data_IF_539940436837
#
_entry.id   IF_539940436837
#
_cell.length_a   1.000
_cell.length_b   1.000
_cell.length_c   1.000
_cell.angle_alpha   90.00
_cell.angle_beta   90.00
_cell.angle_gamma   90.00
#
_symmetry.space_group_name_H-M   'P 1'
#
loop_
_entity.id
_entity.type
_entity.pdbx_description
1 polymer ?
#
# COMPACT_ATOMS: atom_id res chain seq x y z
N UNK A 1 4.85 -17.93 -27.74
CA UNK A 1 4.76 -17.57 -26.56
C UNK A 1 3.52 -18.30 -25.69
N UNK A 2 4.58 -18.86 -24.71
CA UNK A 2 3.50 -19.42 -23.88
C UNK A 2 3.81 -18.93 -21.76
N UNK A 3 4.46 -18.39 -22.01
CA UNK A 3 5.28 -17.79 -20.94
C UNK A 3 4.79 -16.83 -19.83
N UNK A 4 3.36 -16.40 -19.78
CA UNK A 4 3.10 -15.64 -19.09
C UNK A 4 2.37 -16.03 -17.66
N UNK A 5 1.65 -17.32 -18.21
CA UNK A 5 1.41 -18.06 -17.00
C UNK A 5 2.72 -18.98 -16.12
N UNK A 6 3.38 -19.12 -16.27
CA UNK A 6 5.00 -19.42 -15.32
C UNK A 6 4.85 -18.35 -14.42
N UNK A 7 4.95 -17.23 -14.51
CA UNK A 7 5.35 -16.16 -13.11
C UNK A 7 4.38 -16.43 -12.10
N UNK A 8 2.75 -16.78 -12.70
CA UNK A 8 1.92 -16.83 -11.83
C UNK A 8 2.17 -18.39 -10.25
N UNK A 9 2.59 -18.94 -11.33
CA UNK A 9 2.74 -20.62 -10.75
C UNK A 9 4.03 -20.83 -10.28
N UNK A 10 5.02 -19.70 -10.02
CA UNK A 10 6.09 -19.23 -9.23
C UNK A 10 6.16 -18.24 -7.82
N UNK A 11 4.50 -18.25 -7.99
CA UNK A 11 4.14 -17.72 -6.16
C UNK A 11 3.94 -18.43 -5.35
N UNK A 12 3.80 -18.24 -4.21
CA UNK A 12 3.44 -18.99 -2.91
C UNK A 12 2.26 -19.13 -3.10
N UNK A 13 1.37 -20.73 -2.59
CA UNK A 13 0.22 -20.74 -2.80
C UNK A 13 -0.69 -20.34 -2.48
N UNK A 14 -0.61 -19.48 -1.29
CA UNK A 14 -1.14 -18.51 -0.51
C UNK A 14 -1.69 -17.39 -1.15
N UNK A 15 -0.37 -16.76 -1.97
CA UNK A 15 -0.50 -15.72 -2.56
C UNK A 15 -1.54 -16.04 -3.87
N UNK A 16 -1.58 -17.39 -4.49
CA UNK A 16 -2.11 -18.33 -5.99
C UNK A 16 -3.73 -17.96 -5.52
N UNK A 17 -3.87 -18.90 -4.28
CA UNK A 17 -5.46 -18.66 -3.55
C UNK A 17 -5.93 -17.17 -3.28
N UNK A 18 -4.79 -16.39 -2.98
CA UNK A 18 -5.76 -15.40 -2.20
C UNK A 18 -6.29 -14.39 -3.70
N UNK A 19 -5.10 -14.07 -4.97
CA UNK A 19 -5.49 -13.54 -6.42
C UNK A 19 -6.51 -13.90 -6.86
N UNK A 20 -6.53 -15.37 -6.63
CA UNK A 20 -8.15 -16.32 -7.64
C UNK A 20 -9.36 -15.71 -6.82
N UNK A 21 -9.28 -15.68 -4.77
CA UNK A 21 -10.75 -15.45 -4.14
C UNK A 21 -10.51 -14.07 -4.66
N UNK A 22 -9.98 -13.18 -5.08
CA UNK A 22 -9.82 -11.40 -5.51
C UNK A 22 -10.92 -11.76 -6.34
N UNK A 23 -10.29 -12.37 -6.93
CA UNK A 23 -11.31 -12.10 -8.06
C UNK A 23 -12.86 -13.21 -8.17
N UNK A 24 -12.88 -14.24 -7.84
CA UNK A 24 -14.34 -14.70 -7.60
C UNK A 24 -15.19 -13.85 -6.97
N UNK A 25 -14.52 -13.17 -5.94
CA UNK A 25 -15.47 -12.30 -4.93
C UNK A 25 -15.76 -10.67 -5.77
N UNK A 26 -14.92 -10.60 -6.63
CA UNK A 26 -15.42 -9.34 -6.92
C UNK A 26 -15.78 -9.07 -8.33
N UNK A 27 -16.89 -10.95 -9.02
CA UNK A 27 -17.36 -10.65 -10.32
C UNK A 27 -18.96 -10.87 -9.85
N UNK A 28 -19.53 -9.63 -9.86
CA UNK A 28 -20.81 -9.53 -9.64
C UNK A 28 -21.49 -10.70 -9.83
N UNK A 29 -22.19 -11.47 -8.30
CA UNK A 29 -22.96 -12.74 -8.95
C UNK A 29 -24.25 -12.10 -9.56
N UNK A 30 -24.12 -12.64 -10.77
CA UNK A 30 -25.48 -12.11 -11.87
C UNK A 30 -26.60 -12.74 -11.20
N UNK A 31 -27.87 -12.07 -10.88
CA UNK A 31 -28.85 -13.02 -9.96
C UNK A 31 -28.91 -14.22 -9.06
N UNK A 32 -28.20 -13.80 -7.96
CA UNK A 32 -29.54 -14.42 -6.83
C UNK A 32 -30.50 -13.52 -7.01
N UNK A 33 -31.30 -12.63 -7.93
CA UNK A 33 -32.36 -12.15 -7.05
C UNK A 33 -33.77 -12.85 -6.40
N UNK A 34 -34.08 -12.74 -5.29
CA UNK A 34 -34.87 -13.73 -4.31
C UNK A 34 -35.65 -13.34 -5.08
N UNK A 35 -36.20 -13.79 -6.31
CA UNK A 35 -37.61 -13.71 -7.10
C UNK A 35 -38.04 -15.05 -6.83
N UNK A 36 -38.59 -15.30 -5.77
CA UNK A 36 -40.22 -16.32 -5.99
C UNK A 36 -39.68 -17.58 -6.06
N UNK A 37 -39.93 -17.88 -4.82
CA UNK A 37 -40.13 -19.09 -4.44
C UNK A 37 -41.40 -19.73 -4.87
N UNK A 38 -41.66 -19.83 -6.34
CA UNK A 38 -42.84 -20.58 -7.20
C UNK A 38 -42.52 -22.21 -8.37
N UNK A 39 -42.49 -23.09 -7.31
CA UNK A 39 -42.47 -24.52 -7.75
C UNK A 39 -42.93 -24.84 -8.70
N UNK A 40 -41.84 -25.38 -9.83
CA UNK A 40 -42.40 -25.79 -11.02
C UNK A 40 -41.36 -27.29 -11.22
N UNK A 41 -41.63 -28.62 -10.72
CA UNK A 41 -40.43 -29.39 -11.14
C UNK A 41 -40.98 -29.69 -12.98
N UNK A 42 -39.73 -29.66 -13.54
CA UNK A 42 -39.37 -30.10 -14.89
C UNK A 42 -38.13 -31.03 -14.62
N UNK A 43 -38.37 -32.79 -14.47
CA UNK A 43 -37.34 -33.59 -14.77
C UNK A 43 -36.77 -33.86 -16.23
N UNK A 44 -35.72 -33.57 -16.08
CA UNK A 44 -35.12 -34.25 -17.41
C UNK A 44 -34.41 -32.87 -18.14
N UNK A 45 -33.04 -32.94 -18.27
CA UNK A 45 -31.52 -33.27 -19.25
C UNK A 45 -30.83 -32.75 -18.54
N UNK A 46 -29.98 -33.99 -17.88
CA UNK A 46 -28.80 -34.16 -17.60
C UNK A 46 -27.99 -32.99 -18.48
N UNK A 47 -26.94 -32.37 -17.80
CA UNK A 47 -25.99 -31.16 -18.90
C UNK A 47 -25.64 -29.96 -18.17
N UNK A 48 -25.25 -30.42 -17.05
CA UNK A 48 -24.49 -29.09 -16.14
C UNK A 48 -22.90 -28.57 -16.58
N UNK A 49 -23.52 -28.14 -17.82
CA UNK A 49 -22.32 -27.02 -18.54
C UNK A 49 -22.32 -25.59 -18.30
N UNK A 50 -22.33 -24.91 -16.91
CA UNK A 50 -22.57 -23.93 -16.67
C UNK A 50 -22.34 -23.08 -15.53
N UNK A 51 -20.64 -23.23 -15.62
CA UNK A 51 -19.67 -22.62 -14.74
C UNK A 51 -18.72 -22.33 -14.86
N UNK A 52 -18.27 -22.63 -16.44
CA UNK A 52 -16.60 -22.40 -17.05
C UNK A 52 -16.72 -20.60 -17.87
N UNK A 53 -18.34 -20.22 -17.80
CA UNK A 53 -18.51 -18.62 -18.42
C UNK A 53 -18.32 -17.63 -17.15
N UNK A 54 -17.42 -17.81 -15.82
CA UNK A 54 -17.46 -17.02 -15.13
C UNK A 54 -15.67 -16.23 -15.12
N UNK A 55 -14.75 -16.72 -16.17
CA UNK A 55 -13.34 -16.88 -16.54
C UNK A 55 -12.85 -14.98 -16.68
N UNK A 56 -14.54 -14.18 -16.80
CA UNK A 56 -13.96 -12.58 -16.53
C UNK A 56 -14.48 -12.16 -15.70
N UNK A 57 -13.87 -10.86 -15.09
CA UNK A 57 -14.23 -9.56 -14.93
C UNK A 57 -14.53 -8.44 -14.96
N UNK A 58 -15.68 -7.40 -15.01
CA UNK A 58 -15.50 -6.51 -15.77
C UNK A 58 -14.49 -5.36 -14.85
N UNK A 59 -13.75 -4.70 -15.77
CA UNK A 59 -13.17 -3.71 -15.78
C UNK A 59 -13.41 -2.05 -14.40
N UNK A 60 -14.60 -2.03 -14.00
CA UNK A 60 -15.08 -1.45 -12.95
C UNK A 60 -14.96 -1.94 -11.85
N UNK A 61 -15.36 -3.42 -11.30
CA UNK A 61 -15.02 -4.43 -10.19
C UNK A 61 -12.91 -4.51 -10.11
N UNK A 62 -12.46 -4.08 -11.00
CA UNK A 62 -10.92 -4.31 -10.85
C UNK A 62 -10.86 -3.56 -9.39
N UNK A 63 -10.78 -2.18 -9.15
CA UNK A 63 -10.75 -1.61 -7.71
C UNK A 63 -10.81 -1.95 -6.95
N UNK A 64 -12.15 -2.96 -7.10
CA UNK A 64 -12.60 -3.35 -5.49
C UNK A 64 -11.63 -4.85 -5.44
N UNK A 65 -11.25 -5.47 -6.85
CA UNK A 65 -10.49 -6.77 -6.26
C UNK A 65 -8.97 -6.62 -5.90
N UNK A 66 -8.44 -5.22 -6.17
CA UNK A 66 -7.37 -4.91 -6.10
C UNK A 66 -7.09 -4.51 -4.73
N UNK A 67 -8.50 -4.07 -4.05
CA UNK A 67 -8.51 -3.53 -2.58
C UNK A 67 -8.83 -5.08 -2.02
N UNK A 68 -9.09 -5.82 -2.04
CA UNK A 68 -9.48 -6.84 -1.54
C UNK A 68 -7.77 -7.85 -1.58
N UNK A 69 -7.00 -7.37 -2.41
CA UNK A 69 -5.31 -7.77 -2.55
C UNK A 69 -4.68 -7.07 -1.79
N UNK A 70 -5.30 -5.57 -0.75
CA UNK A 70 -4.26 -4.61 -0.37
C UNK A 70 -3.48 -3.48 -1.13
N UNK A 71 -3.91 -3.95 -2.51
CA UNK A 71 -3.15 -2.64 -3.55
C UNK A 71 -4.12 -1.84 -3.70
N UNK A 72 -3.41 -0.15 -4.23
CA UNK A 72 -4.18 0.67 -4.35
C UNK A 72 -4.99 0.64 -5.38
N UNK A 73 -6.45 1.12 -4.79
CA UNK A 73 -7.54 0.87 -6.45
C UNK A 73 -7.48 1.90 -6.69
N UNK A 74 -6.83 2.69 -6.83
CA UNK A 74 -7.13 4.22 -7.96
C UNK A 74 -5.07 4.61 -8.29
N UNK A 75 -4.77 2.88 -8.46
CA UNK A 75 -3.55 3.79 -9.05
C UNK A 75 -3.69 3.18 -10.77
N UNK A 76 -3.92 4.37 -11.32
CA UNK A 76 -3.77 4.64 -12.98
C UNK A 76 -2.66 3.91 -13.64
N UNK A 77 -1.37 3.89 -13.06
CA UNK A 77 -0.68 2.95 -13.93
C UNK A 77 -1.37 1.36 -13.69
N UNK A 78 -1.41 0.67 -13.02
CA UNK A 78 -2.18 -0.51 -12.79
C UNK A 78 -3.39 -0.96 -13.49
N UNK A 79 -4.28 0.45 -13.37
CA UNK A 79 -5.49 0.00 -14.02
C UNK A 79 -5.71 0.39 -15.63
N UNK A 80 -4.71 0.58 -16.22
CA UNK A 80 -3.42 1.01 -17.68
C UNK A 80 -3.32 -0.21 -17.96
N UNK A 81 -2.31 -0.47 -16.99
CA UNK A 81 -2.18 -2.59 -17.27
C UNK A 81 -3.49 -3.35 -17.15
N UNK A 82 -4.66 -3.13 -16.94
CA UNK A 82 -5.58 -3.68 -16.83
C UNK A 82 -6.52 -3.50 -17.75
N UNK A 83 -6.25 -2.58 -18.37
CA UNK A 83 -7.06 -1.93 -19.84
C UNK A 83 -6.88 -2.74 -20.94
N UNK A 84 -5.53 -2.18 -20.61
CA UNK A 84 -4.62 -3.24 -22.27
C UNK A 84 -4.38 -4.47 -22.08
N UNK A 85 -4.50 -5.17 -20.48
CA UNK A 85 -5.33 -6.51 -20.99
C UNK A 85 -6.31 -7.14 -21.36
N UNK A 86 -7.43 -6.21 -20.68
CA UNK A 86 -8.55 -6.17 -21.35
C UNK A 86 -8.91 -6.41 -22.34
N UNK A 87 -7.98 -5.19 -23.41
CA UNK A 87 -8.27 -5.04 -24.79
C UNK A 87 -7.28 -6.04 -25.77
N UNK A 88 -6.99 -6.94 -25.02
CA UNK A 88 -6.65 -8.39 -25.71
C UNK A 88 -4.91 -7.82 -25.86
N UNK A 89 -3.80 -8.87 -24.93
CA UNK A 89 -2.50 -8.70 -25.11
C UNK A 89 -2.34 -10.16 -26.51
N UNK A 90 -3.42 -10.81 -26.55
CA UNK A 90 -3.10 -12.33 -27.45
C UNK A 90 -3.98 -12.04 -28.65
N UNK A 91 -4.63 -10.53 -29.26
CA UNK A 91 -5.38 -10.46 -30.58
C UNK A 91 -4.98 -9.65 -31.18
N UNK A 92 -3.67 -10.19 -31.80
CA UNK A 92 -2.95 -9.89 -33.25
C UNK A 92 -3.84 -10.26 -34.64
N UNK A 93 -4.49 -11.39 -34.18
CA UNK A 93 -5.45 -11.99 -35.29
C UNK A 93 -6.53 -11.57 -35.47
N UNK A 94 -7.48 -10.65 -34.77
CA UNK A 94 -9.13 -10.31 -34.63
C UNK A 94 -9.42 -9.39 -35.51
N UNK A 95 -9.91 -9.53 -36.76
CA UNK A 95 -10.53 -7.90 -37.61
C UNK A 95 -11.24 -7.21 -37.09
N UNK A 96 -10.38 -5.45 -36.66
CA UNK A 96 -12.07 -5.10 -35.75
C UNK A 96 -13.43 -4.71 -37.07
N UNK A 97 -14.58 -5.66 -35.73
CA UNK A 97 -15.41 -5.39 -36.36
C UNK A 97 -16.20 -4.61 -35.98
N UNK A 98 -15.83 -3.28 -36.28
CA UNK A 98 -16.90 -1.62 -35.79
C UNK A 98 -18.16 -2.20 -36.61
N UNK A 99 -18.80 -2.55 -34.89
CA UNK A 99 -20.01 -2.08 -34.66
C UNK A 99 -20.74 -1.49 -33.79
N UNK A 100 -20.90 -0.51 -33.23
CA UNK A 100 -20.97 -0.42 -31.40
C UNK A 100 -21.90 -0.92 -30.87
N UNK A 101 -21.46 -0.85 -29.43
CA UNK A 101 -21.98 -1.16 -28.41
C UNK A 101 -21.11 -1.02 -26.99
N UNK A 102 -21.49 -0.19 -26.04
CA UNK A 102 -20.35 -0.38 -24.79
C UNK A 102 -20.08 -1.47 -24.46
N UNK A 103 -19.62 -2.35 -25.25
CA UNK A 103 -18.89 -3.61 -24.86
C UNK A 103 -18.27 -3.69 -23.81
N UNK A 104 -18.65 -3.53 -22.97
CA UNK A 104 -18.40 -4.02 -20.70
C UNK A 104 -16.74 -4.17 -21.20
N UNK A 105 -15.87 -3.86 -21.14
CA UNK A 105 -14.41 -4.03 -21.01
C UNK A 105 -14.19 -5.04 -19.91
N UNK A 106 -13.68 -6.29 -20.47
CA UNK A 106 -13.80 -7.17 -19.42
C UNK A 106 -12.11 -8.23 -19.03
N UNK A 107 -11.69 -8.26 -18.17
CA UNK A 107 -10.50 -8.67 -18.03
C UNK A 107 -10.36 -10.25 -17.79
N UNK A 108 -10.02 -11.36 -18.62
CA UNK A 108 -9.60 -13.07 -17.81
C UNK A 108 -9.15 -13.49 -17.02
N UNK A 109 -9.62 -14.28 -16.67
CA UNK A 109 -8.58 -14.85 -14.93
C UNK A 109 -7.52 -15.01 -15.30
N UNK A 110 -6.60 -15.08 -16.63
CA UNK A 110 -5.32 -15.40 -16.74
C UNK A 110 -4.97 -14.84 -16.78
N UNK A 111 -5.26 -13.30 -17.74
CA UNK A 111 -4.74 -11.80 -17.65
C UNK A 111 -4.21 -11.33 -16.27
N UNK A 112 -5.68 -11.46 -15.35
CA UNK A 112 -5.71 -11.44 -14.21
C UNK A 112 -4.83 -11.60 -13.33
N UNK A 113 -4.74 -12.49 -13.52
CA UNK A 113 -3.25 -13.90 -12.95
C UNK A 113 -2.27 -13.46 -13.08
N UNK A 114 -1.73 -12.89 -14.10
CA UNK A 114 -0.76 -12.74 -15.28
C UNK A 114 -0.28 -11.29 -14.28
N UNK A 115 -1.06 -10.01 -14.26
CA UNK A 115 -0.91 -8.80 -13.93
C UNK A 115 -0.72 -9.12 -12.23
N UNK A 116 -1.24 -9.56 -11.76
CA UNK A 116 -1.14 -9.92 -10.08
C UNK A 116 0.26 -10.68 -9.70
N UNK A 117 0.62 -11.66 -10.52
CA UNK A 117 1.64 -12.39 -10.53
C UNK A 117 3.03 -11.29 -10.62
N UNK A 118 2.62 -10.14 -11.64
CA UNK A 118 4.36 -9.55 -11.93
C UNK A 118 4.21 -7.92 -10.80
N UNK A 119 2.72 -8.08 -10.47
CA UNK A 119 3.23 -7.07 -9.03
C UNK A 119 3.39 -7.83 -7.27
N UNK A 120 3.21 -8.63 -7.66
CA UNK A 120 3.63 -9.60 -6.77
C UNK A 120 4.99 -9.99 -6.23
N UNK A 121 5.34 -9.87 -8.09
CA UNK A 121 6.91 -10.50 -7.84
C UNK A 121 7.74 -10.02 -7.14
N UNK A 122 7.97 -8.36 -6.95
CA UNK A 122 8.71 -7.73 -6.04
C UNK A 122 8.39 -7.84 -4.64
N UNK A 123 7.22 -8.62 -3.98
CA UNK A 123 6.67 -8.17 -3.09
C UNK A 123 6.51 -9.79 -2.36
N UNK A 124 7.22 -10.74 -2.88
CA UNK A 124 7.21 -11.95 -2.79
C UNK A 124 8.05 -12.20 -1.34
N UNK A 125 9.30 -11.75 -1.49
CA UNK A 125 10.18 -11.84 -0.64
C UNK A 125 9.76 -11.03 0.58
N UNK A 126 9.17 -10.08 0.95
CA UNK A 126 8.50 -9.22 2.27
C UNK A 126 7.29 -9.90 3.26
N UNK A 127 7.04 -11.14 1.99
CA UNK A 127 5.89 -12.31 2.55
C UNK A 127 6.50 -13.66 3.23
N UNK A 128 7.34 -13.71 3.18
CA UNK A 128 8.21 -15.10 3.29
C UNK A 128 8.48 -14.97 4.77
N UNK A 129 9.08 -13.41 5.39
CA UNK A 129 9.12 -13.76 6.31
C UNK A 129 8.63 -13.25 7.62
N UNK A 130 6.98 -12.84 7.23
CA UNK A 130 6.17 -12.48 8.24
C UNK A 130 5.28 -13.80 8.86
N UNK A 131 5.01 -14.71 8.04
CA UNK A 131 4.28 -16.43 8.19
C UNK A 131 4.92 -17.32 8.50
N UNK A 132 6.38 -17.23 8.48
CA UNK A 132 7.17 -18.47 9.35
C UNK A 132 6.49 -18.68 10.71
N UNK A 133 5.45 -17.83 11.62
CA UNK A 133 4.58 -18.30 12.53
C UNK A 133 3.84 -19.96 12.48
N UNK A 134 4.38 -21.13 12.02
CA UNK A 134 4.31 -22.30 11.96
C UNK A 134 4.51 -22.50 13.73
N UNK A 135 3.63 -23.00 14.67
CA UNK A 135 3.35 -23.44 15.74
C UNK A 135 4.11 -24.56 15.71
N UNK A 136 5.48 -24.70 15.65
CA UNK A 136 6.57 -25.83 15.63
C UNK A 136 6.52 -25.79 17.43
N UNK A 137 5.97 -26.46 17.95
CA UNK A 137 6.75 -27.16 19.23
C UNK A 137 7.89 -27.56 19.69
N UNK A 138 8.61 -26.25 20.03
CA UNK A 138 9.89 -25.93 20.82
C UNK A 138 10.01 -26.28 21.91
N UNK A 139 10.93 -26.97 22.19
CA UNK A 139 11.01 -27.38 23.91
C UNK A 139 11.75 -26.40 24.30
N UNK A 140 11.34 -26.15 25.84
CA UNK A 140 11.37 -24.88 26.76
C UNK A 140 13.00 -25.51 26.49
N UNK A 141 14.02 -24.16 26.84
CA UNK A 141 15.54 -24.23 26.69
C UNK A 141 14.96 -23.17 27.52
N UNK A 142 15.41 -23.68 29.18
CA UNK A 142 15.73 -22.57 30.29
C UNK A 142 16.91 -22.14 30.19
N UNK A 143 17.61 -20.85 29.43
CA UNK A 143 18.90 -20.10 29.39
C UNK A 143 18.62 -19.28 31.18
N UNK A 144 19.47 -19.88 31.94
CA UNK A 144 19.70 -18.62 33.13
C UNK A 144 21.05 -18.29 32.96
N UNK A 145 21.19 -17.02 33.15
CA UNK A 145 22.49 -16.69 32.77
C UNK A 145 22.81 -15.29 31.55
N UNK A 146 23.34 -14.69 31.96
CA UNK A 146 24.57 -13.72 32.63
C UNK A 146 23.91 -12.33 32.29
N UNK A 147 24.70 -11.41 33.29
CA UNK A 147 25.04 -10.20 33.33
C UNK A 147 26.04 -9.92 32.35
N UNK A 148 25.80 -8.75 31.91
CA UNK A 148 26.90 -8.03 30.56
C UNK A 148 27.34 -6.42 30.83
N UNK A 149 27.56 -6.17 31.78
CA UNK A 149 27.90 -4.17 32.07
C UNK A 149 28.84 -3.93 30.93
N UNK A 150 27.97 -2.72 29.80
CA UNK A 150 28.83 -2.25 28.82
C UNK A 150 29.14 -0.77 29.20
N UNK A 151 30.57 -0.79 29.76
CA UNK A 151 30.71 1.10 29.88
C UNK A 151 30.65 1.47 28.50
N UNK A 152 30.52 3.22 28.64
CA UNK A 152 30.32 3.95 27.82
C UNK A 152 31.63 4.57 27.35
N UNK A 153 32.08 4.81 26.21
CA UNK A 153 33.01 5.38 26.12
C UNK A 153 32.92 6.96 25.74
N UNK A 154 32.99 7.74 26.37
CA UNK A 154 33.48 9.13 26.17
C UNK A 154 34.53 9.23 25.32
N UNK A 155 34.88 9.86 23.70
CA UNK A 155 35.74 11.21 24.18
C UNK A 155 35.53 12.63 23.13
N UNK A 156 35.75 13.04 23.47
CA UNK A 156 36.89 14.26 22.93
C UNK A 156 35.88 14.66 22.03
N UNK A 157 35.64 16.57 22.03
CA UNK A 157 36.16 17.46 21.52
C UNK A 157 37.24 17.46 20.90
N UNK A 158 36.89 17.82 19.51
CA UNK A 158 37.64 18.70 18.49
C UNK A 158 36.90 20.00 17.78
N UNK A 159 37.54 20.78 17.88
CA UNK A 159 36.59 22.08 17.34
C UNK A 159 37.43 22.65 16.37
N UNK A 160 36.63 22.68 15.16
CA UNK A 160 37.30 23.63 14.13
C UNK A 160 36.58 24.56 14.22
N UNK A 161 37.47 25.49 13.42
CA UNK A 161 37.48 27.17 13.65
C UNK A 161 36.89 27.30 12.06
N UNK A 162 35.77 27.48 12.24
CA UNK A 162 34.88 28.06 11.21
C UNK A 162 35.77 29.63 10.57
N UNK A 163 36.77 29.10 9.03
CA UNK A 163 37.02 30.60 8.61
C UNK A 163 35.77 31.62 7.45
N UNK A 164 35.66 32.35 8.10
CA UNK A 164 34.23 33.18 7.55
C UNK A 164 35.16 34.05 5.94
N UNK A 165 34.64 33.12 5.05
CA UNK A 165 35.41 33.75 3.99
C UNK A 165 34.29 34.57 2.98
N UNK A 166 34.55 35.74 2.14
CA UNK A 166 33.87 37.19 1.62
C UNK A 166 32.66 36.42 0.67
N UNK A 167 31.63 36.88 1.26
CA UNK A 167 30.01 36.57 0.32
C UNK A 167 30.44 37.20 -1.23
N UNK A 168 31.00 36.59 -2.13
CA UNK A 168 30.62 37.19 -3.86
C UNK A 168 28.83 37.41 -4.35
N UNK A 169 28.32 38.53 -3.53
CA UNK A 169 26.92 38.65 -4.35
C UNK A 169 26.57 38.78 -5.25
N UNK A 170 26.17 37.79 -5.71
CA UNK A 170 25.52 37.68 -7.32
C UNK A 170 24.21 38.00 -7.46
N UNK A 171 23.92 39.04 -7.89
CA UNK A 171 22.73 39.85 -8.29
C UNK A 171 21.84 38.81 -9.23
N UNK A 172 20.66 38.35 -8.92
CA UNK A 172 19.82 37.29 -9.63
C UNK A 172 18.88 37.90 -10.13
N UNK A 173 18.86 38.35 -11.49
CA UNK A 173 17.62 39.07 -12.71
C UNK A 173 16.60 38.14 -11.99
N UNK A 174 15.67 39.24 -11.88
CA UNK A 174 14.42 38.78 -11.81
C UNK A 174 13.31 38.82 -12.73
N UNK A 175 13.39 37.81 -12.74
CA UNK A 175 12.78 36.91 -14.27
C UNK A 175 11.42 37.10 -13.54
N UNK A 176 10.59 37.89 -14.19
CA UNK A 176 8.71 37.95 -13.88
C UNK A 176 7.76 36.84 -14.82
N UNK A 177 8.09 35.64 -13.81
CA UNK A 177 7.47 34.43 -14.28
C UNK A 177 5.50 34.61 -14.16
N UNK A 178 4.65 34.18 -15.11
CA UNK A 178 3.30 34.70 -15.17
C UNK A 178 3.08 33.73 -14.20
N UNK A 179 2.21 34.16 -13.32
CA UNK A 179 1.50 33.53 -12.32
C UNK A 179 0.57 32.43 -12.98
N UNK A 180 0.90 31.04 -13.53
CA UNK A 180 -0.19 30.10 -13.48
C UNK A 180 -0.62 30.18 -12.26
N UNK A 181 -1.79 30.24 -12.32
CA UNK A 181 -2.96 29.83 -11.35
C UNK A 181 -3.09 28.69 -11.48
N UNK A 182 -1.91 27.40 -10.44
CA UNK A 182 -2.77 26.64 -10.55
C UNK A 182 -3.49 26.27 -9.02
N UNK A 183 -4.75 26.41 -9.35
CA UNK A 183 -5.79 26.04 -8.03
C UNK A 183 -5.45 24.36 -8.06
N UNK A 184 -4.53 24.67 -6.81
CA UNK A 184 -4.27 23.32 -5.77
C UNK A 184 -5.74 23.21 -4.89
N UNK A 185 -6.75 22.73 -5.52
CA UNK A 185 -7.93 22.46 -5.15
C UNK A 185 -7.50 21.67 -3.95
N UNK A 186 -7.20 22.01 -2.84
CA UNK A 186 -7.35 21.68 -1.83
C UNK A 186 -8.08 20.45 -1.43
N UNK A 187 -7.98 19.36 -2.25
CA UNK A 187 -9.16 18.15 -1.29
C UNK A 187 -9.37 18.14 -0.39
N UNK A 188 -10.51 18.61 -0.38
CA UNK A 188 -11.20 18.45 0.87
C UNK A 188 -11.25 16.88 1.90
N UNK A 189 -10.73 17.42 2.90
CA UNK A 189 -10.11 16.04 3.60
C UNK A 189 -11.09 15.14 3.85
N UNK A 190 -11.35 14.08 2.89
CA UNK A 190 -12.10 13.09 2.78
C UNK A 190 -11.84 12.39 3.72
N UNK A 191 -13.06 12.10 4.62
CA UNK A 191 -12.93 10.83 5.62
C UNK A 191 -11.76 9.93 5.55
N UNK A 192 -10.96 9.83 6.40
CA UNK A 192 -9.61 8.91 6.57
C UNK A 192 -10.18 8.15 6.08
N UNK A 193 -9.66 7.29 4.87
CA UNK A 193 -9.81 6.16 4.13
C UNK A 193 -8.70 5.16 5.16
N UNK A 194 -9.64 4.11 5.49
CA UNK A 194 -8.96 3.37 6.29
C UNK A 194 -7.26 2.62 5.72
N UNK A 195 -7.07 2.41 6.60
CA UNK A 195 -5.47 1.70 6.55
C UNK A 195 -5.70 0.29 5.72
N UNK A 196 -4.77 -0.10 4.79
CA UNK A 196 -5.10 -1.36 4.64
C UNK A 196 -4.24 -2.29 5.30
N UNK A 197 -4.35 -3.55 5.61
CA UNK A 197 -3.89 -4.24 6.61
C UNK A 197 -2.17 -3.78 6.47
N UNK A 198 -1.79 -4.40 5.51
CA UNK A 198 -0.35 -4.02 5.20
C UNK A 198 0.31 -2.68 5.80
N UNK A 199 -0.34 -1.26 5.27
CA UNK A 199 0.12 -0.16 5.74
C UNK A 199 -0.13 0.24 6.59
N UNK A 200 -0.82 -0.19 7.90
CA UNK A 200 -1.07 -0.68 9.01
C UNK A 200 0.34 -1.07 9.95
N UNK A 201 0.72 -2.51 8.97
CA UNK A 201 1.82 -2.90 9.59
C UNK A 201 3.19 -1.90 9.26
N UNK A 202 3.22 -1.27 7.82
CA UNK A 202 4.55 -0.86 7.78
C UNK A 202 4.36 0.48 8.94
N UNK A 203 3.32 1.15 8.93
CA UNK A 203 2.94 2.41 9.76
C UNK A 203 3.66 1.86 10.88
N UNK A 204 2.86 0.74 11.60
CA UNK A 204 3.40 0.68 12.92
C UNK A 204 4.77 0.51 13.16
N UNK A 205 5.24 -0.38 12.10
CA UNK A 205 6.97 -0.34 12.40
C UNK A 205 7.60 0.66 12.32
N UNK A 206 7.09 1.56 11.43
CA UNK A 206 8.08 3.19 11.63
C UNK A 206 7.07 3.88 12.68
N UNK A 207 5.93 3.92 12.87
CA UNK A 207 5.77 5.08 14.28
C UNK A 207 6.51 4.02 15.84
N UNK A 208 7.39 3.10 15.58
CA UNK A 208 7.98 2.19 16.28
C UNK A 208 9.44 2.69 17.01
N UNK A 209 9.76 3.26 15.57
CA UNK A 209 11.07 4.06 15.61
C UNK A 209 10.84 5.03 16.72
N UNK A 210 9.64 6.27 16.81
CA UNK A 210 9.44 7.57 17.92
C UNK A 210 9.36 6.80 19.06
N UNK A 211 9.27 5.43 19.55
CA UNK A 211 9.42 5.34 20.71
C UNK A 211 10.03 3.55 21.01
N UNK A 212 11.19 4.49 21.13
CA UNK A 212 12.22 3.12 21.55
C UNK A 212 11.97 2.44 22.65
N UNK A 213 11.48 3.04 23.78
CA UNK A 213 11.19 2.39 24.84
C UNK A 213 9.48 1.80 24.87
N UNK A 214 8.75 2.08 24.03
CA UNK A 214 7.53 1.61 24.12
C UNK A 214 7.22 0.21 23.68
N UNK A 215 6.74 -0.89 23.90
CA UNK A 215 6.10 -1.97 23.54
C UNK A 215 5.24 -1.96 22.72
N UNK A 216 4.96 -2.71 21.41
CA UNK A 216 3.99 -2.70 20.21
C UNK A 216 2.68 -2.98 20.39
N UNK A 217 2.33 -3.21 21.66
CA UNK A 217 1.08 -3.21 22.27
C UNK A 217 0.18 -2.09 23.09
N UNK A 218 1.38 -0.93 23.04
CA UNK A 218 1.25 0.36 23.47
C UNK A 218 1.37 1.30 22.72
N UNK A 219 1.81 0.94 21.58
CA UNK A 219 2.66 2.49 20.08
C UNK A 219 0.96 2.91 19.93
N UNK A 220 0.15 2.19 19.64
CA UNK A 220 -1.24 2.83 18.98
C UNK A 220 -1.83 4.16 20.17
N UNK A 221 -1.50 3.98 20.89
CA UNK A 221 -2.20 4.75 22.55
C UNK A 221 -1.02 5.81 22.76
N UNK A 222 0.23 5.77 22.05
CA UNK A 222 1.20 6.78 21.99
C UNK A 222 0.71 8.01 21.10
N UNK A 223 1.81 8.65 21.40
CA UNK A 223 1.27 10.59 20.48
C UNK A 223 2.68 11.00 20.18
N UNK A 224 3.24 11.23 19.03
CA UNK A 224 4.29 11.80 18.39
C UNK A 224 4.07 13.22 19.02
N UNK A 225 5.56 13.62 20.07
CA UNK A 225 5.70 14.63 20.52
C UNK A 225 6.48 15.24 20.16
N UNK A 226 6.71 16.88 20.20
CA UNK A 226 7.86 17.74 19.42
C UNK A 226 9.45 17.02 20.06
N UNK A 227 9.10 16.89 21.50
CA UNK A 227 10.42 16.02 21.94
C UNK A 227 10.79 14.83 21.01
N UNK A 228 9.87 13.82 20.60
CA UNK A 228 10.24 12.81 19.84
C UNK A 228 10.55 13.04 18.64
N UNK A 229 10.12 14.16 17.72
CA UNK A 229 10.94 14.58 16.88
C UNK A 229 12.28 15.11 16.64
N UNK A 230 12.43 15.76 18.14
CA UNK A 230 13.62 17.08 18.18
C UNK A 230 15.10 15.57 18.92
N UNK A 231 14.82 14.79 19.36
CA UNK A 231 15.35 13.40 19.45
C UNK A 231 15.86 12.47 18.07
N UNK A 232 14.82 12.64 17.27
CA UNK A 232 14.99 11.80 15.98
C UNK A 232 16.32 13.10 14.98
N UNK A 233 15.94 14.22 15.25
CA UNK A 233 16.82 14.93 14.23
C UNK A 233 18.03 15.07 14.76
N UNK A 234 18.16 15.23 16.09
CA UNK A 234 19.59 14.83 17.13
C UNK A 234 20.46 14.04 16.09
N UNK A 235 19.27 12.86 16.23
CA UNK A 235 19.84 11.26 16.10
C UNK A 235 20.72 11.38 14.52
N UNK A 236 19.91 11.91 13.68
CA UNK A 236 20.04 11.92 12.06
C UNK A 236 21.08 13.39 11.78
N UNK A 237 21.46 14.21 13.13
CA UNK A 237 22.56 15.33 12.41
C UNK A 237 22.03 16.29 12.26
N UNK A 238 20.10 16.78 12.23
CA UNK A 238 19.84 18.11 11.67
C UNK A 238 18.97 18.35 12.78
N UNK A 239 19.34 19.75 12.69
CA UNK A 239 18.64 21.06 13.56
C UNK A 239 17.69 21.37 13.18
N UNK A 240 16.42 20.55 13.69
CA UNK A 240 14.95 21.48 13.45
C UNK A 240 14.75 22.50 14.15
N UNK A 241 14.38 23.93 14.32
CA UNK A 241 13.76 24.44 15.31
C UNK A 241 12.12 24.00 15.94
N UNK A 242 11.83 24.65 16.68
CA UNK A 242 10.61 23.56 17.76
C UNK A 242 9.66 24.66 16.60
N UNK A 243 9.82 25.70 16.23
CA UNK A 243 8.77 26.34 15.43
C UNK A 243 8.34 25.36 14.29
N UNK A 244 9.36 25.26 13.45
CA UNK A 244 9.21 24.45 12.25
C UNK A 244 8.45 23.02 12.78
N UNK A 245 9.18 22.30 13.63
CA UNK A 245 8.36 21.14 14.18
C UNK A 245 7.03 21.02 14.49
N UNK A 246 6.56 22.42 14.92
CA UNK A 246 5.07 22.71 15.20
C UNK A 246 4.76 22.69 14.15
N UNK A 247 4.96 23.70 13.54
CA UNK A 247 4.49 23.71 11.83
C UNK A 247 3.77 22.50 10.97
N UNK A 248 5.30 21.80 11.23
CA UNK A 248 4.89 20.28 10.74
C UNK A 248 3.79 19.37 11.16
N UNK A 249 3.95 19.30 12.43
CA UNK A 249 2.87 18.18 13.32
C UNK A 249 1.39 19.56 13.54
N UNK A 250 1.45 20.46 12.83
CA UNK A 250 -0.09 21.37 12.88
C UNK A 250 -0.78 20.69 11.26
N UNK A 251 0.36 20.73 10.05
CA UNK A 251 -0.34 20.23 9.09
C UNK A 251 -0.63 18.69 8.90
N UNK A 252 -0.56 18.20 9.96
CA UNK A 252 -1.02 16.47 9.80
C UNK A 252 -1.58 16.29 11.24
N UNK A 253 -1.79 16.85 12.22
CA UNK A 253 -2.23 16.65 13.52
C UNK A 253 -3.84 16.81 13.38
N UNK A 254 -4.91 15.85 13.69
CA UNK A 254 -6.14 16.46 13.95
C UNK A 254 -6.61 16.94 15.29
N UNK A 255 -5.49 17.06 16.17
CA UNK A 255 -5.25 16.96 17.77
C UNK A 255 -4.82 18.27 18.03
N UNK A 256 -5.36 19.31 19.21
CA UNK A 256 -5.06 21.01 19.62
C UNK A 256 -4.05 21.22 20.07
N UNK A 257 -3.45 19.72 20.88
CA UNK A 257 -1.93 19.64 21.64
C UNK A 257 -1.16 19.58 20.48
N UNK A 258 -1.35 19.73 19.15
CA UNK A 258 -0.15 19.57 18.45
C UNK A 258 0.92 18.78 18.72
N UNK A 259 0.38 17.33 19.01
CA UNK A 259 0.58 15.72 19.15
C UNK A 259 0.08 15.17 18.12
N UNK A 260 0.47 13.94 16.88
CA UNK A 260 0.22 13.30 16.49
C UNK A 260 0.20 12.19 16.52
N UNK A 261 -1.19 11.46 16.55
CA UNK A 261 -1.81 10.20 16.71
C UNK A 261 -1.19 9.20 15.60
N UNK A 262 -1.17 7.50 15.92
CA UNK A 262 -0.58 6.69 15.02
C UNK A 262 -1.89 6.94 13.66
N UNK A 263 -3.39 7.08 13.82
CA UNK A 263 -4.18 7.63 12.58
C UNK A 263 -3.63 8.75 12.12
N UNK A 264 -2.85 9.93 12.46
CA UNK A 264 -2.56 11.19 12.05
C UNK A 264 -1.22 10.55 10.95
N UNK A 265 -0.37 10.30 12.16
CA UNK A 265 0.64 9.44 10.93
C UNK A 265 0.66 8.60 10.15
N UNK A 266 -0.09 7.46 9.97
CA UNK A 266 -0.93 6.71 9.16
C UNK A 266 -1.49 7.63 7.81
N UNK A 267 -2.24 8.19 8.10
CA UNK A 267 -2.50 9.63 7.56
C UNK A 267 -1.83 10.16 6.53
N UNK A 268 -0.81 10.67 6.81
CA UNK A 268 0.51 11.39 6.79
C UNK A 268 1.46 9.85 5.28
N UNK A 269 1.56 9.12 6.08
CA UNK A 269 2.03 8.35 5.35
C UNK A 269 1.63 8.09 4.19
N UNK A 270 0.49 7.43 3.87
CA UNK A 270 -0.70 7.27 2.47
C UNK A 270 -0.56 8.38 1.70
N UNK A 271 -0.82 9.74 2.77
CA UNK A 271 -0.29 10.87 2.00
C UNK A 271 0.98 11.34 0.56
N UNK A 272 2.12 10.97 1.23
CA UNK A 272 3.33 10.52 1.31
C UNK A 272 3.54 9.60 0.69
N UNK A 273 2.75 8.95 0.25
CA UNK A 273 2.95 7.40 -0.53
C UNK A 273 4.46 6.49 0.39
N UNK A 274 4.47 6.74 1.29
CA UNK A 274 5.44 6.03 2.22
C UNK A 274 4.38 4.90 2.79
N UNK A 275 3.53 4.26 2.65
CA UNK A 275 3.30 3.05 3.43
C UNK A 275 2.01 2.47 2.36
#
# INVERSE_FOLDING_TARGET
MSSTNDSFSALPQYLQHRIDKAFVESVPSAGSDPLDSGGGFVAGVTGGFLAEDRAQIPLSAIPTALQRLDLPPDDEQVLLVFKNAASGWKSSSNKPDEIGEEAAVYVSRDDWRSVCAVLFEHHAEEYEDSDGGAVGDQPYVDSSGEDDEYQEPEPDSDSDEYIEGPSTSRRRTRMKRRARSSSSSASSISSPKKLTSRQTKTCLETYALFFPSASESDLPNQRIMIKDVQRLSKLIGDTLKGEDIIEMLAEFSTSPDKSMSFADFGSMMVAARLA
#
